data_IF_841881183309
#
_entry.id   IF_841881183309
#
_cell.length_a   1.000
_cell.length_b   1.000
_cell.length_c   1.000
_cell.angle_alpha   90.00
_cell.angle_beta   90.00
_cell.angle_gamma   90.00
#
_symmetry.space_group_name_H-M   'P 1'
#
loop_
_entity.id
_entity.type
_entity.pdbx_description
1 polymer ?
#
# COMPACT_ATOMS: atom_id res chain seq x y z
N UNK A 1 16.62 -18.53 -25.78
CA UNK A 1 16.67 -18.22 -24.61
C UNK A 1 17.09 -17.29 -24.05
N UNK A 2 16.46 -16.41 -23.60
CA UNK A 2 16.67 -14.90 -23.14
C UNK A 2 17.24 -15.02 -21.85
N UNK A 3 18.99 -14.27 -21.91
CA UNK A 3 19.22 -13.84 -20.52
C UNK A 3 18.72 -12.83 -19.92
N UNK A 4 17.62 -13.22 -19.04
CA UNK A 4 17.82 -11.95 -18.43
C UNK A 4 19.13 -11.16 -17.38
N UNK A 5 18.55 -9.95 -17.77
CA UNK A 5 19.95 -8.81 -17.34
C UNK A 5 18.88 -8.19 -16.29
N UNK A 6 20.12 -8.33 -14.92
CA UNK A 6 19.67 -7.17 -13.79
C UNK A 6 20.23 -6.08 -14.31
N UNK A 7 18.94 -4.97 -14.55
CA UNK A 7 19.37 -3.35 -14.55
C UNK A 7 19.95 -2.29 -13.56
N UNK A 8 20.18 -3.25 -12.85
CA UNK A 8 20.39 -2.68 -11.23
C UNK A 8 19.28 -2.09 -10.30
N UNK A 9 19.73 -2.08 -9.28
CA UNK A 9 18.38 -1.29 -8.18
C UNK A 9 17.38 0.13 -8.93
N UNK A 10 16.09 -0.62 -9.07
CA UNK A 10 14.83 0.46 -9.09
C UNK A 10 14.08 0.83 -8.16
N UNK A 11 14.41 2.16 -8.22
CA UNK A 11 13.36 3.18 -7.45
C UNK A 11 11.98 3.67 -8.23
N UNK A 12 11.27 2.88 -7.57
CA UNK A 12 10.02 3.34 -7.96
C UNK A 12 9.38 4.96 -7.79
N UNK A 13 9.67 5.54 -8.68
CA UNK A 13 9.00 7.42 -8.93
C UNK A 13 7.22 7.42 -8.43
N UNK A 14 6.60 6.84 -9.71
CA UNK A 14 5.20 7.21 -9.53
C UNK A 14 4.34 5.70 -10.62
N UNK A 15 3.10 6.04 -10.44
CA UNK A 15 2.43 5.45 -11.63
C UNK A 15 0.97 5.85 -12.18
N UNK A 16 0.72 5.78 -13.25
CA UNK A 16 -0.44 6.96 -13.49
C UNK A 16 -1.18 5.94 -15.00
N UNK A 17 -2.62 6.07 -14.61
CA UNK A 17 -3.32 5.27 -15.47
C UNK A 17 -2.99 6.01 -17.20
N UNK A 18 -2.83 5.40 -18.56
CA UNK A 18 -2.94 5.20 -19.80
C UNK A 18 -3.70 4.89 -20.38
N UNK A 19 -3.42 5.13 -22.13
CA UNK A 19 -4.85 4.66 -22.76
C UNK A 19 -3.99 4.45 -24.40
N UNK A 20 -3.68 2.75 -24.36
CA UNK A 20 -2.53 2.38 -25.34
C UNK A 20 -3.50 1.11 -25.95
N UNK A 21 -3.47 1.24 -27.65
CA UNK A 21 -4.01 0.53 -28.48
C UNK A 21 -3.17 -0.61 -28.38
N UNK A 22 -4.04 -1.55 -28.29
CA UNK A 22 -3.81 -3.22 -28.82
C UNK A 22 -3.74 -3.32 -30.31
N UNK A 23 -2.83 -4.67 -30.04
CA UNK A 23 -2.79 -5.08 -31.20
C UNK A 23 -3.46 -5.12 -32.79
N UNK A 24 -5.07 -4.95 -31.76
CA UNK A 24 -6.14 -5.08 -32.88
C UNK A 24 -6.84 -3.68 -32.84
N UNK A 25 -6.27 -3.02 -32.66
CA UNK A 25 -6.24 -1.22 -32.66
C UNK A 25 -7.27 -0.70 -31.98
N UNK A 26 -7.81 -1.76 -30.26
CA UNK A 26 -8.62 -0.70 -29.23
C UNK A 26 -8.05 -0.18 -28.48
N UNK A 27 -8.54 0.45 -27.75
CA UNK A 27 -7.87 1.36 -26.99
C UNK A 27 -8.23 0.39 -25.29
N UNK A 28 -7.16 0.17 -24.85
CA UNK A 28 -6.84 -0.10 -23.31
C UNK A 28 -6.38 0.78 -22.53
N UNK A 29 -6.96 0.59 -21.34
CA UNK A 29 -6.33 1.58 -19.82
C UNK A 29 -5.26 0.37 -19.49
N UNK A 30 -4.10 1.25 -19.42
CA UNK A 30 -3.18 0.68 -19.06
C UNK A 30 -2.75 1.43 -18.06
N UNK A 31 -1.48 0.97 -17.07
CA UNK A 31 -0.81 1.59 -15.88
C UNK A 31 0.77 1.56 -16.50
N UNK A 32 1.02 2.95 -16.30
CA UNK A 32 2.10 3.49 -16.72
C UNK A 32 3.26 3.45 -15.21
N UNK A 33 4.22 2.63 -14.84
CA UNK A 33 4.99 3.15 -14.17
C UNK A 33 6.72 3.60 -14.62
N UNK A 34 6.75 4.55 -13.83
CA UNK A 34 8.04 5.11 -14.01
C UNK A 34 8.85 4.99 -12.87
N UNK A 35 9.89 4.20 -13.38
CA UNK A 35 10.99 3.50 -12.63
C UNK A 35 12.38 4.41 -12.61
N UNK A 36 12.93 4.98 -11.61
CA UNK A 36 14.56 5.10 -11.62
C UNK A 36 15.36 4.18 -11.93
N UNK A 37 16.23 4.02 -12.39
CA UNK A 37 17.28 2.76 -12.21
C UNK A 37 18.51 3.23 -12.04
N UNK A 38 18.52 2.83 -11.14
CA UNK A 38 20.09 3.64 -9.64
C UNK A 38 21.43 2.72 -10.76
N UNK A 39 22.54 3.07 -11.21
CA UNK A 39 23.09 2.67 -12.27
C UNK A 39 24.46 2.35 -11.10
N UNK A 40 24.67 1.17 -10.33
CA UNK A 40 26.07 1.03 -10.19
C UNK A 40 26.89 1.15 -11.04
N UNK A 41 28.04 1.40 -10.77
CA UNK A 41 28.96 1.41 -11.98
C UNK A 41 29.63 0.46 -12.91
N UNK A 42 29.49 -0.45 -13.53
CA UNK A 42 30.23 -1.40 -14.20
C UNK A 42 28.78 -1.62 -15.09
N UNK A 43 28.56 -0.99 -16.18
CA UNK A 43 27.62 -1.73 -17.92
C UNK A 43 28.73 -1.49 -18.65
N UNK A 44 28.80 -3.28 -19.29
CA UNK A 44 29.02 -3.46 -20.40
C UNK A 44 28.05 -2.51 -21.59
N UNK A 45 28.26 -2.06 -22.37
CA UNK A 45 27.14 -1.25 -23.66
C UNK A 45 26.53 -2.48 -24.22
N UNK A 46 25.30 -2.53 -24.27
CA UNK A 46 24.32 -3.15 -24.98
C UNK A 46 24.41 -2.23 -26.50
N UNK A 47 24.67 -3.42 -27.37
CA UNK A 47 24.42 -3.03 -28.91
C UNK A 47 23.06 -2.78 -28.89
N UNK A 48 22.54 -1.84 -29.74
CA UNK A 48 21.39 -1.47 -30.24
C UNK A 48 20.13 -2.94 -30.35
N UNK A 49 18.72 -2.46 -30.34
CA UNK A 49 17.36 -2.12 -30.87
C UNK A 49 16.33 -1.93 -30.21
N UNK A 50 16.17 -1.29 -29.93
CA UNK A 50 14.88 -0.77 -30.12
C UNK A 50 14.88 0.84 -29.43
N UNK A 51 15.07 1.48 -30.41
CA UNK A 51 14.79 2.77 -30.43
C UNK A 51 13.06 3.36 -30.86
N UNK A 52 12.57 3.16 -29.42
CA UNK A 52 11.18 4.02 -29.62
C UNK A 52 11.30 5.22 -29.90
N UNK A 53 11.11 5.67 -31.08
CA UNK A 53 11.65 7.69 -31.82
C UNK A 53 10.65 7.95 -30.79
N UNK A 54 10.85 9.35 -30.35
CA UNK A 54 10.28 10.35 -29.75
C UNK A 54 9.24 10.77 -31.06
N UNK A 55 9.31 10.38 -31.75
CA UNK A 55 8.43 10.83 -33.06
C UNK A 55 7.01 10.43 -32.91
N UNK A 56 6.91 9.11 -32.26
CA UNK A 56 5.11 8.37 -32.16
C UNK A 56 4.27 8.94 -30.63
N UNK A 57 5.42 9.67 -29.96
CA UNK A 57 5.08 10.38 -28.90
C UNK A 57 4.93 11.59 -29.06
N UNK A 58 5.31 12.40 -29.90
CA UNK A 58 4.49 13.68 -30.13
C UNK A 58 3.57 13.68 -31.49
N UNK A 59 3.63 12.75 -32.43
CA UNK A 59 2.54 12.75 -33.10
C UNK A 59 0.88 11.65 -32.91
N UNK A 60 0.89 11.61 -31.24
CA UNK A 60 -0.50 11.48 -30.18
C UNK A 60 -0.65 12.40 -29.99
N UNK A 61 -0.06 14.23 -29.62
CA UNK A 61 -0.08 14.74 -28.95
C UNK A 61 -0.87 15.32 -30.13
N UNK A 62 -0.69 15.80 -31.09
CA UNK A 62 -1.21 17.24 -32.15
C UNK A 62 -2.37 16.81 -32.62
N UNK A 63 -3.07 15.76 -32.43
CA UNK A 63 -4.30 15.46 -33.05
C UNK A 63 -5.30 15.60 -32.05
N UNK A 64 -5.64 16.03 -30.68
CA UNK A 64 -6.67 16.39 -30.20
C UNK A 64 -6.72 17.01 -29.08
N UNK A 65 -6.79 18.73 -29.48
CA UNK A 65 -6.89 19.35 -28.89
C UNK A 65 -8.43 20.26 -28.93
N UNK A 66 -9.18 19.97 -28.99
CA UNK A 66 -10.58 20.39 -29.11
C UNK A 66 -11.78 19.51 -28.21
N UNK A 67 -11.63 18.21 -27.60
CA UNK A 67 -12.46 17.61 -27.22
C UNK A 67 -13.19 17.76 -25.61
N UNK A 68 -13.92 18.71 -25.09
CA UNK A 68 -14.24 18.14 -23.84
C UNK A 68 -13.97 17.25 -22.89
N UNK A 69 -13.99 15.94 -23.29
CA UNK A 69 -14.14 14.93 -22.55
C UNK A 69 -12.54 14.78 -22.10
N UNK A 70 -11.57 15.28 -22.96
CA UNK A 70 -10.19 15.29 -22.64
C UNK A 70 -10.09 16.31 -21.38
N UNK A 71 -10.12 17.15 -21.46
CA UNK A 71 -9.79 17.77 -20.31
C UNK A 71 -10.64 17.71 -18.82
N UNK A 72 -11.96 16.61 -18.63
CA UNK A 72 -11.85 16.10 -17.66
C UNK A 72 -11.10 14.96 -17.48
N UNK A 73 -11.02 14.21 -18.29
CA UNK A 73 -9.82 13.20 -18.26
C UNK A 73 -8.47 13.39 -17.55
N UNK A 74 -7.60 14.68 -18.59
CA UNK A 74 -6.82 15.15 -17.64
C UNK A 74 -7.00 15.63 -16.43
N UNK A 75 -7.72 16.22 -15.58
CA UNK A 75 -8.31 16.76 -14.64
C UNK A 75 -8.07 15.76 -13.36
N UNK A 76 -9.30 14.60 -13.78
CA UNK A 76 -9.31 13.93 -12.94
C UNK A 76 -7.65 12.69 -12.67
N UNK A 77 -6.97 12.43 -13.59
CA UNK A 77 -5.40 12.27 -13.51
C UNK A 77 -5.16 12.62 -12.77
N UNK A 78 -4.94 14.28 -13.06
CA UNK A 78 -4.29 14.92 -12.15
C UNK A 78 -4.38 14.87 -10.50
N UNK A 79 -5.87 15.19 -10.10
CA UNK A 79 -6.15 14.77 -9.20
C UNK A 79 -5.93 13.41 -8.47
N UNK A 80 -5.98 12.16 -9.08
CA UNK A 80 -5.80 11.21 -8.45
C UNK A 80 -4.17 10.96 -8.47
N UNK A 81 -3.31 11.37 -9.04
CA UNK A 81 -2.23 11.51 -9.24
C UNK A 81 -1.69 12.67 -7.48
N UNK A 82 -2.84 13.38 -7.86
CA UNK A 82 -1.88 14.66 -6.09
C UNK A 82 -2.51 13.95 -5.14
N UNK A 83 -3.34 13.15 -5.40
CA UNK A 83 -4.08 12.16 -4.07
C UNK A 83 -3.51 11.15 -3.76
N UNK A 84 -2.63 10.63 -4.30
CA UNK A 84 -1.72 9.21 -4.34
C UNK A 84 -0.35 9.72 -3.81
N UNK A 85 0.01 11.52 -4.36
CA UNK A 85 1.21 12.04 -3.37
C UNK A 85 1.04 12.03 -2.17
N UNK A 86 -0.20 12.52 -1.87
CA UNK A 86 -0.93 12.54 -0.63
C UNK A 86 -0.18 11.82 0.62
N UNK A 87 -1.09 10.76 -0.16
CA UNK A 87 -0.89 9.21 0.86
C UNK A 87 0.51 8.69 0.67
N UNK A 88 1.03 8.96 -0.07
CA UNK A 88 2.83 8.46 -0.71
C UNK A 88 3.27 9.35 0.98
N UNK A 89 2.79 10.52 0.84
CA UNK A 89 3.80 11.39 1.87
C UNK A 89 3.59 11.02 3.16
N UNK A 90 2.08 10.63 3.87
CA UNK A 90 1.68 10.31 4.69
C UNK A 90 2.42 9.06 4.81
N UNK A 91 2.48 7.89 4.33
CA UNK A 91 3.01 6.71 4.85
C UNK A 91 4.24 6.84 4.51
N UNK A 92 5.11 7.87 4.22
CA UNK A 92 6.64 8.50 4.45
C UNK A 92 7.01 8.74 5.93
N UNK A 93 6.18 9.79 6.68
CA UNK A 93 5.76 10.21 7.42
C UNK A 93 6.09 8.71 8.83
N UNK A 94 5.16 8.02 8.32
CA UNK A 94 4.70 6.93 9.29
C UNK A 94 5.52 6.14 9.46
N UNK A 95 6.47 5.57 8.06
CA UNK A 95 7.78 4.58 8.02
C UNK A 95 9.22 5.57 8.33
N UNK A 96 9.22 7.13 9.03
CA UNK A 96 9.99 7.38 9.60
C UNK A 96 9.93 7.50 11.04
N UNK A 97 8.87 6.67 11.83
CA UNK A 97 8.14 6.71 12.79
C UNK A 97 9.10 5.63 13.83
N UNK A 98 10.11 5.50 15.12
CA UNK A 98 10.86 4.70 15.39
C UNK A 98 9.63 3.44 15.78
N UNK A 99 10.21 2.25 16.10
CA UNK A 99 9.17 1.26 16.48
C UNK A 99 8.16 1.34 16.79
N UNK A 100 8.16 1.44 18.17
CA UNK A 100 7.33 2.31 19.30
C UNK A 100 6.08 3.35 19.03
N UNK A 101 7.31 3.85 18.40
CA UNK A 101 6.43 5.46 17.94
C UNK A 101 5.31 5.26 17.15
N UNK A 102 5.37 4.34 15.81
CA UNK A 102 4.10 3.36 15.05
C UNK A 102 3.51 2.71 16.01
N UNK A 103 3.56 1.72 16.88
CA UNK A 103 3.05 1.24 17.97
C UNK A 103 1.53 1.99 18.12
N UNK A 104 2.21 2.93 18.94
CA UNK A 104 1.43 4.29 19.62
C UNK A 104 1.20 4.98 19.05
N UNK A 105 1.29 5.01 17.66
CA UNK A 105 0.85 6.13 16.69
C UNK A 105 -1.15 5.34 16.10
N UNK A 106 -1.15 3.80 15.77
CA UNK A 106 -1.98 3.01 15.83
C UNK A 106 -2.65 2.32 16.79
N UNK A 107 -2.20 3.04 18.37
CA UNK A 107 -2.88 3.22 19.08
C UNK A 107 -4.05 4.46 19.30
N UNK A 108 -3.39 5.62 19.25
CA UNK A 108 -4.02 6.83 19.08
C UNK A 108 -4.83 6.60 17.83
N UNK A 109 -4.52 5.96 16.61
CA UNK A 109 -5.80 6.51 15.56
C UNK A 109 -6.41 5.33 15.89
N UNK A 110 -6.32 3.97 16.34
CA UNK A 110 -8.07 3.50 17.20
C UNK A 110 -8.39 3.97 17.87
N UNK A 111 -8.29 4.94 18.94
CA UNK A 111 -8.69 5.53 19.94
C UNK A 111 -9.65 6.53 18.93
N UNK A 112 -8.99 7.37 18.10
CA UNK A 112 -9.78 8.57 17.45
C UNK A 112 -10.73 8.01 17.00
N UNK A 113 -10.58 6.66 16.01
CA UNK A 113 -11.74 6.09 15.28
C UNK A 113 -12.76 5.56 16.48
N UNK A 114 -12.51 5.88 17.63
CA UNK A 114 -13.97 5.48 18.10
C UNK A 114 -13.79 3.79 19.21
N UNK A 115 -12.48 3.36 19.35
CA UNK A 115 -12.58 2.28 19.83
C UNK A 115 -12.46 2.51 21.44
N UNK A 116 -12.40 1.29 22.26
CA UNK A 116 -12.90 1.60 23.26
C UNK A 116 -11.12 0.92 24.11
N UNK A 117 -11.24 1.09 25.63
CA UNK A 117 -9.74 0.31 25.83
C UNK A 117 -8.98 -0.06 25.04
N UNK A 118 -8.04 0.76 24.58
CA UNK A 118 -7.11 0.37 23.72
C UNK A 118 -6.08 0.75 24.47
N UNK A 119 -5.26 -0.33 24.31
CA UNK A 119 -4.18 -0.45 25.23
C UNK A 119 -2.80 -1.38 24.01
N UNK A 120 -2.09 -0.28 24.08
CA UNK A 120 -0.51 -0.68 23.61
C UNK A 120 -0.14 -1.78 24.35
N UNK A 121 0.74 -3.19 23.85
CA UNK A 121 1.58 -4.04 25.11
C UNK A 121 2.66 -3.81 25.32
N UNK A 122 2.70 -4.29 26.51
CA UNK A 122 4.62 -4.20 26.81
C UNK A 122 4.85 -5.01 26.13
N UNK A 123 6.42 -4.46 25.70
CA UNK A 123 7.36 -5.66 24.59
C UNK A 123 7.42 -6.81 25.23
N UNK A 124 7.35 -7.91 24.14
CA UNK A 124 8.31 -9.14 24.47
C UNK A 124 7.15 -10.25 24.78
N UNK A 125 6.39 -10.27 25.46
CA UNK A 125 5.32 -11.66 25.65
C UNK A 125 4.10 -12.25 24.63
N UNK A 126 3.65 -11.38 24.04
CA UNK A 126 2.13 -11.58 24.10
C UNK A 126 2.02 -12.13 22.56
N UNK A 127 3.39 -13.03 21.66
CA UNK A 127 3.37 -13.71 19.95
C UNK A 127 2.82 -12.57 18.99
N UNK A 128 3.28 -10.90 19.66
CA UNK A 128 3.07 -10.23 18.47
C UNK A 128 1.94 -9.73 18.37
N UNK A 129 1.54 -9.56 19.16
CA UNK A 129 0.16 -8.59 19.72
C UNK A 129 0.67 -7.14 20.07
N UNK A 130 0.47 -5.87 19.37
CA UNK A 130 1.35 -4.80 19.57
C UNK A 130 0.05 -3.59 20.39
N UNK A 131 -1.29 -4.05 19.85
CA UNK A 131 -2.38 -2.93 20.33
C UNK A 131 -3.25 -4.23 20.55
N UNK A 132 -4.19 -4.06 22.05
CA UNK A 132 -5.59 -4.43 22.51
C UNK A 132 -6.40 -2.96 21.86
N UNK A 133 -7.57 -3.69 21.82
CA UNK A 133 -8.80 -2.53 21.59
C UNK A 133 -9.64 -3.34 22.00
N UNK A 134 -11.39 -2.86 22.15
CA UNK A 134 -12.52 -3.40 22.45
C UNK A 134 -13.27 -2.45 21.11
N UNK A 135 -14.34 -2.98 20.27
CA UNK A 135 -15.20 -2.24 19.44
C UNK A 135 -15.96 -0.98 20.17
N UNK A 136 -15.68 0.06 20.12
CA UNK A 136 -16.35 1.05 20.59
C UNK A 136 -18.52 1.01 21.13
N UNK A 137 -18.97 1.71 21.91
CA UNK A 137 -20.09 1.70 21.73
C UNK A 137 -21.04 2.00 20.77
N UNK A 138 -20.32 3.00 20.02
CA UNK A 138 -21.13 3.44 18.82
C UNK A 138 -21.17 2.21 17.57
N UNK A 139 -20.48 1.19 17.71
CA UNK A 139 -20.73 0.01 17.27
C UNK A 139 -21.19 -1.08 17.92
N UNK A 140 -22.68 -0.50 18.74
CA UNK A 140 -23.36 -1.52 19.36
C UNK A 140 -23.34 -2.93 19.31
N UNK A 141 -23.37 -3.31 17.89
CA UNK A 141 -23.75 -4.58 17.16
C UNK A 141 -22.30 -5.26 17.62
N UNK A 142 -21.37 -4.40 17.72
CA UNK A 142 -20.37 -5.54 17.71
C UNK A 142 -19.13 -5.07 18.78
N UNK A 143 -20.52 -4.44 19.65
CA UNK A 143 -19.69 -3.68 21.40
C UNK A 143 -19.21 -5.19 21.75
N UNK A 144 -18.00 -5.00 23.05
CA UNK A 144 -17.02 -5.25 23.12
C UNK A 144 -16.47 -6.80 22.66
N UNK A 145 -16.41 -6.66 20.98
CA UNK A 145 -15.85 -7.60 20.61
C UNK A 145 -13.85 -7.00 20.43
N UNK A 146 -13.53 -7.97 20.87
CA UNK A 146 -12.07 -7.44 20.87
C UNK A 146 -11.25 -7.34 19.97
N UNK A 147 -10.28 -6.54 19.51
CA UNK A 147 -9.21 -6.22 18.60
C UNK A 147 -8.05 -6.22 18.88
N UNK A 148 -7.12 -7.18 18.11
CA UNK A 148 -5.51 -7.68 18.49
C UNK A 148 -5.02 -7.07 16.78
N UNK A 149 -4.38 -6.10 17.60
CA UNK A 149 -3.75 -5.43 16.02
C UNK A 149 -1.50 -5.74 16.12
N UNK A 150 -0.85 -6.06 15.25
CA UNK A 150 -0.01 -6.52 15.17
C UNK A 150 0.79 -5.20 14.08
N UNK A 151 1.80 -4.40 14.60
CA UNK A 151 2.37 -3.07 14.04
C UNK A 151 3.30 -3.57 13.26
N UNK A 152 3.52 -3.46 12.06
CA UNK A 152 5.07 -3.92 11.30
C UNK A 152 4.97 -2.51 10.30
N UNK A 153 6.10 -1.29 11.34
CA UNK A 153 6.94 -0.51 10.64
C UNK A 153 7.59 -1.30 9.55
N UNK A 154 7.53 -1.40 8.63
CA UNK A 154 8.43 -1.93 7.58
C UNK A 154 8.67 -2.13 6.21
N UNK A 155 9.78 -2.09 5.62
CA UNK A 155 10.19 -1.50 3.60
C UNK A 155 9.98 -2.28 3.13
N UNK A 156 10.19 -3.65 3.43
CA UNK A 156 9.58 -4.64 2.68
C UNK A 156 8.36 -5.60 2.89
N UNK A 157 8.13 -6.41 2.00
CA UNK A 157 6.31 -6.91 2.05
C UNK A 157 6.20 -7.80 3.14
N UNK A 158 4.98 -7.57 4.03
CA UNK A 158 4.62 -8.44 4.79
C UNK A 158 3.68 -9.95 4.40
N UNK A 159 4.99 -10.79 5.00
CA UNK A 159 4.73 -12.48 4.20
C UNK A 159 3.23 -13.09 5.04
N UNK A 160 3.49 -14.66 4.44
CA UNK A 160 2.36 -15.23 5.55
C UNK A 160 2.59 -15.85 6.76
N UNK A 161 4.14 -15.58 7.35
CA UNK A 161 4.31 -16.00 7.98
C UNK A 161 3.89 -15.17 9.08
N UNK A 162 3.74 -13.44 9.42
CA UNK A 162 3.79 -12.52 10.15
C UNK A 162 1.93 -12.86 10.50
N UNK A 163 1.25 -13.38 9.70
CA UNK A 163 -0.38 -13.07 9.45
C UNK A 163 -0.74 -14.81 9.82
N UNK A 164 -0.23 -15.72 9.88
CA UNK A 164 -0.53 -17.10 10.45
C UNK A 164 0.20 -16.78 12.08
N UNK A 165 1.11 -16.13 12.25
CA UNK A 165 1.62 -15.99 14.07
C UNK A 165 0.74 -15.35 14.59
N UNK A 166 0.49 -13.84 14.10
CA UNK A 166 -1.12 -12.78 14.82
C UNK A 166 -2.05 -13.98 14.98
N UNK A 167 -2.53 -14.55 14.22
CA UNK A 167 -3.54 -15.54 14.27
C UNK A 167 -3.75 -16.50 14.94
N UNK A 168 -2.25 -17.59 15.51
CA UNK A 168 -1.81 -18.09 16.49
C UNK A 168 -2.03 -17.69 17.90
N UNK A 169 -1.46 -16.19 18.00
CA UNK A 169 -1.67 -15.35 18.55
C UNK A 169 -2.98 -14.76 19.57
N UNK A 170 -3.71 -14.81 18.29
CA UNK A 170 -5.20 -14.39 19.46
C UNK A 170 -5.84 -14.82 20.23
N UNK A 171 -6.17 -14.19 20.95
CA UNK A 171 -7.09 -14.29 22.42
C UNK A 171 -8.60 -15.02 21.74
N UNK A 172 -9.04 -16.15 22.56
CA UNK A 172 -10.64 -16.50 21.58
C UNK A 172 -11.57 -15.65 21.69
N UNK A 173 -11.83 -15.67 20.00
CA UNK A 173 -12.83 -15.08 19.48
C UNK A 173 -12.59 -13.56 19.67
N UNK A 174 -11.21 -12.91 19.72
CA UNK A 174 -10.60 -12.11 19.34
C UNK A 174 -10.97 -11.71 17.26
N UNK A 175 -10.76 -10.50 17.16
CA UNK A 175 -10.72 -9.97 15.63
C UNK A 175 -9.02 -9.89 15.46
N UNK A 176 -8.28 -9.98 14.60
CA UNK A 176 -7.01 -10.08 14.29
C UNK A 176 -6.72 -8.52 13.21
N UNK A 177 -5.76 -7.97 13.33
CA UNK A 177 -5.19 -6.96 12.27
C UNK A 177 -3.97 -6.80 12.08
N UNK A 178 -3.60 -7.02 11.09
CA UNK A 178 -2.01 -6.69 10.49
C UNK A 178 -2.48 -5.29 9.71
N UNK A 179 -1.34 -4.17 10.40
CA UNK A 179 -1.27 -2.74 10.23
C UNK A 179 0.01 -2.85 9.95
N UNK A 180 0.57 -2.10 8.56
CA UNK A 180 1.95 -2.17 7.95
C UNK A 180 1.82 -0.62 7.56
N UNK A 181 3.40 -0.07 7.26
CA UNK A 181 3.38 0.46 6.49
C UNK A 181 4.02 -0.02 4.87
N UNK A 182 3.83 -0.89 4.88
CA UNK A 182 4.13 -1.63 3.66
C UNK A 182 3.01 -2.09 2.82
N UNK A 183 3.83 -3.18 1.80
CA UNK A 183 2.35 -4.27 1.51
C UNK A 183 2.32 -5.59 1.67
N UNK A 184 1.46 -6.41 1.32
CA UNK A 184 1.50 -7.42 1.46
C UNK A 184 1.81 -8.48 0.57
N UNK A 185 1.75 -9.69 0.74
CA UNK A 185 2.65 -10.58 -0.63
C UNK A 185 1.13 -10.91 -0.91
N UNK A 186 1.37 -12.24 -2.17
CA UNK A 186 -0.27 -12.56 -2.19
C UNK A 186 -0.37 -13.33 -1.22
N UNK A 187 0.65 -14.45 -0.81
CA UNK A 187 0.81 -15.52 0.27
C UNK A 187 0.49 -15.13 1.53
N UNK A 188 0.39 -13.65 1.81
CA UNK A 188 -0.15 -13.41 3.09
C UNK A 188 -1.38 -12.88 2.94
N UNK A 189 -2.28 -12.52 1.78
CA UNK A 189 -3.48 -12.10 1.67
C UNK A 189 -4.01 -13.18 1.14
N UNK A 190 -3.93 -14.73 0.51
CA UNK A 190 -4.37 -16.29 0.87
C UNK A 190 -4.53 -16.24 2.23
N UNK A 191 -3.51 -16.36 3.16
CA UNK A 191 -3.63 -16.64 4.38
C UNK A 191 -4.35 -15.98 5.25
N UNK A 192 -4.75 -14.84 5.15
CA UNK A 192 -5.58 -13.91 5.76
C UNK A 192 -7.23 -14.19 5.48
N UNK A 193 -7.16 -14.83 4.47
CA UNK A 193 -8.49 -14.95 4.12
C UNK A 193 -8.87 -16.60 3.98
N UNK A 194 -7.82 -17.19 4.59
CA UNK A 194 -7.97 -18.82 4.21
C UNK A 194 -9.47 -19.28 4.76
N UNK A 195 -10.00 -20.50 4.11
CA UNK A 195 -11.55 -20.85 4.50
C UNK A 195 -11.28 -21.61 5.79
N UNK A 196 -12.09 -21.72 6.28
CA UNK A 196 -12.06 -22.25 7.83
C UNK A 196 -11.76 -21.76 9.21
N UNK A 197 -10.48 -20.67 8.52
CA UNK A 197 -9.68 -19.79 9.57
C UNK A 197 -10.29 -18.41 10.54
N UNK A 198 -9.85 -18.33 11.05
CA UNK A 198 -10.35 -16.97 11.70
C UNK A 198 -9.91 -15.98 10.93
N UNK A 199 -10.25 -14.82 10.24
CA UNK A 199 -10.28 -13.73 9.39
C UNK A 199 -9.10 -13.53 9.99
N UNK A 200 -7.92 -12.49 9.21
CA UNK A 200 -7.37 -11.47 9.66
C UNK A 200 -7.40 -10.23 8.74
N UNK A 201 -7.47 -9.25 9.20
CA UNK A 201 -7.73 -7.55 8.44
C UNK A 201 -6.58 -7.23 8.11
N UNK A 202 -6.43 -7.04 6.81
CA UNK A 202 -4.74 -6.51 6.17
C UNK A 202 -4.44 -5.07 5.90
N UNK A 203 -4.18 -4.06 6.90
CA UNK A 203 -3.89 -2.73 6.47
C UNK A 203 -2.84 -2.49 5.68
N UNK A 204 -2.79 -2.46 4.61
CA UNK A 204 -1.46 -1.84 3.89
C UNK A 204 -0.99 -0.24 4.23
N UNK A 205 0.28 0.09 3.65
CA UNK A 205 0.72 1.74 3.72
C UNK A 205 -0.26 2.80 3.54
N UNK A 206 -0.77 2.11 2.30
CA UNK A 206 -1.92 2.96 1.29
C UNK A 206 -2.97 3.05 1.88
N UNK A 207 -3.42 2.25 2.81
CA UNK A 207 -4.73 1.73 3.17
C UNK A 207 -4.78 2.85 4.88
N UNK A 208 -3.43 2.69 5.56
CA UNK A 208 -3.08 3.25 6.56
C UNK A 208 -2.96 4.88 6.10
N UNK A 209 -2.40 5.18 5.41
CA UNK A 209 -2.90 6.48 4.77
C UNK A 209 -3.79 7.40 4.81
N UNK A 210 -4.52 6.35 4.02
CA UNK A 210 -6.19 6.61 3.66
C UNK A 210 -6.94 7.13 4.75
N UNK A 211 -6.64 5.80 5.64
CA UNK A 211 -7.21 6.11 6.57
C UNK A 211 -7.31 7.57 7.95
N UNK A 212 -5.27 7.59 8.08
CA UNK A 212 -5.08 8.77 8.50
C UNK A 212 -5.58 10.11 8.04
N UNK A 213 -6.08 9.66 6.68
CA UNK A 213 -6.42 11.49 5.78
C UNK A 213 -8.00 11.54 6.22
N UNK A 214 -8.73 10.44 5.95
CA UNK A 214 -10.14 10.44 5.89
C UNK A 214 -10.33 10.82 7.77
N UNK A 215 -9.83 10.51 8.68
CA UNK A 215 -9.92 10.70 10.06
C UNK A 215 -9.28 11.85 10.06
N UNK A 216 -8.86 12.58 9.91
CA UNK A 216 -7.66 13.87 9.65
C UNK A 216 -7.27 13.61 11.27
N UNK A 217 -6.44 12.54 11.26
CA UNK A 217 -5.71 12.15 12.31
C UNK A 217 -4.31 12.71 12.21
N UNK A 218 -3.98 13.84 13.60
CA UNK A 218 -2.62 14.03 13.47
C UNK A 218 -1.46 13.18 13.34
N UNK A 219 -0.25 13.87 12.26
CA UNK A 219 1.00 12.94 12.33
C UNK A 219 2.11 13.69 12.99
#
# INVERSE_FOLDING_TARGET
>A
MGLARSLGLLEYLRHYPDTQLDVDGKARKVWIFELRVHEEPKVVPLANDAVISSDVLTASRSKRADDPDDDEIVRENAQQAGEFERLENIRGKLLSLEPRAFELFIKGLLQHCGFADVHATQFSADGGVDVNAKAGSAMWVLANTVIQVQAKRWLHSVGRKEVAELRGSLQPFARGAVVTTSHFSKAAINEAREEGKNPIVLVDGLKLSQAVLDERFPL
#
